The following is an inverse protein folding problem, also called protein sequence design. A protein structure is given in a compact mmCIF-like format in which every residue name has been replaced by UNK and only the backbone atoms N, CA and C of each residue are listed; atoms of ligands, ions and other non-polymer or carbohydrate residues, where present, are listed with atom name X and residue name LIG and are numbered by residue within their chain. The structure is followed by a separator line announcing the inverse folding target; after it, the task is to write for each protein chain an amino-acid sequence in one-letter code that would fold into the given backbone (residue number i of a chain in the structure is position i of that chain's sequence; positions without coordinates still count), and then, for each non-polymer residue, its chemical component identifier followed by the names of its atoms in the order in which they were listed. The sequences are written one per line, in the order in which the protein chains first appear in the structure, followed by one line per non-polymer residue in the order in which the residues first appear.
data_IF_599446545060
#
_entry.id   IF_599446545060
#
_cell.length_a   1.000
_cell.length_b   1.000
_cell.length_c   1.000
_cell.angle_alpha   90.00
_cell.angle_beta   90.00
_cell.angle_gamma   90.00
#
_symmetry.space_group_name_H-M   'P 1'
#
loop_
_entity.id
_entity.type
_entity.pdbx_description
1 polymer ?
#
# COMPACT_ATOMS: atom_id res chain seq x y z
N UNK A 1 -21.33 58.92 -52.41
CA UNK A 1 -21.38 57.57 -52.69
C UNK A 1 -20.54 57.80 -51.47
N UNK A 2 -20.77 57.03 -50.02
CA UNK A 2 -19.96 56.66 -48.91
C UNK A 2 -20.08 54.86 -48.97
N UNK A 3 -18.96 54.82 -49.01
CA UNK A 3 -18.64 53.08 -48.86
C UNK A 3 -18.51 52.88 -47.26
N UNK A 4 -19.64 52.55 -46.68
CA UNK A 4 -19.22 51.59 -45.14
C UNK A 4 -18.60 50.67 -45.21
N UNK A 5 -17.47 50.54 -44.67
CA UNK A 5 -16.37 49.59 -44.24
C UNK A 5 -16.84 48.85 -43.21
N UNK A 6 -17.59 47.40 -43.47
CA UNK A 6 -17.80 46.75 -42.15
C UNK A 6 -16.40 46.00 -41.50
N UNK A 7 -16.32 46.02 -40.15
CA UNK A 7 -14.89 46.10 -39.89
C UNK A 7 -15.33 44.10 -38.97
N UNK A 8 -15.37 43.44 -39.25
CA UNK A 8 -15.76 41.52 -38.59
C UNK A 8 -14.43 41.74 -38.31
N UNK A 9 -14.92 41.76 -36.58
CA UNK A 9 -13.77 41.40 -35.97
C UNK A 9 -14.16 39.84 -35.71
N UNK A 10 -13.18 39.13 -36.29
CA UNK A 10 -13.05 37.56 -35.72
C UNK A 10 -12.35 37.33 -34.01
N UNK A 11 -13.15 36.97 -33.45
CA UNK A 11 -12.89 36.50 -32.14
C UNK A 11 -12.71 35.19 -32.13
N UNK A 12 -11.18 35.05 -31.84
CA UNK A 12 -10.74 34.00 -31.85
C UNK A 12 -10.84 33.75 -30.65
N UNK A 13 -11.82 32.25 -29.84
CA UNK A 13 -11.88 31.41 -28.80
C UNK A 13 -11.20 30.86 -28.86
N UNK A 14 -9.79 31.27 -27.99
CA UNK A 14 -8.98 30.09 -27.23
C UNK A 14 -9.36 29.23 -26.26
N UNK A 15 -9.94 28.23 -26.81
CA UNK A 15 -9.92 26.94 -26.16
C UNK A 15 -8.36 26.54 -25.44
N UNK A 16 -8.38 27.17 -24.23
CA UNK A 16 -7.93 26.44 -23.08
C UNK A 16 -7.59 25.49 -22.39
N UNK A 17 -7.36 24.02 -23.40
CA UNK A 17 -8.07 22.60 -22.88
C UNK A 17 -6.68 22.57 -21.73
N UNK A 18 -7.14 22.85 -20.28
CA UNK A 18 -6.46 22.27 -19.39
C UNK A 18 -6.22 21.28 -19.14
N UNK A 19 -4.76 20.52 -19.67
CA UNK A 19 -4.69 19.04 -19.40
C UNK A 19 -4.27 18.73 -18.02
N UNK A 20 -5.24 18.64 -17.16
CA UNK A 20 -4.85 17.88 -15.83
C UNK A 20 -3.62 17.28 -16.17
N UNK A 21 -2.61 17.52 -16.26
CA UNK A 21 -1.23 16.83 -15.46
C UNK A 21 -1.80 16.30 -14.07
N UNK A 22 -1.85 14.55 -14.45
CA UNK A 22 -1.70 13.81 -13.49
C UNK A 22 0.04 13.86 -12.93
N UNK A 23 0.13 14.82 -11.80
CA UNK A 23 1.23 14.53 -11.22
C UNK A 23 1.33 13.12 -10.26
N UNK A 24 2.44 12.79 -11.33
CA UNK A 24 2.55 10.94 -10.42
C UNK A 24 3.62 11.36 -9.31
N UNK A 25 3.63 12.14 -8.10
CA UNK A 25 3.99 11.76 -7.69
C UNK A 25 3.97 10.91 -6.51
N UNK A 26 5.20 10.43 -5.60
CA UNK A 26 4.89 9.62 -4.58
C UNK A 26 4.06 10.08 -3.97
N UNK A 27 3.05 9.78 -3.67
CA UNK A 27 1.93 10.20 -2.22
C UNK A 27 2.28 9.13 -1.27
N UNK A 28 2.95 9.63 -0.48
CA UNK A 28 3.36 8.96 1.21
C UNK A 28 1.81 8.77 1.35
N UNK A 29 0.97 7.69 2.08
CA UNK A 29 -0.70 7.32 2.26
C UNK A 29 -0.72 8.04 3.85
N UNK A 30 -1.87 9.20 3.30
CA UNK A 30 -2.12 9.79 4.51
C UNK A 30 -3.33 9.44 5.67
N UNK A 31 -2.73 9.31 6.91
CA UNK A 31 -3.90 8.82 7.97
C UNK A 31 -4.81 9.64 7.70
N UNK A 32 -6.09 8.73 7.33
CA UNK A 32 -7.17 9.15 7.62
C UNK A 32 -8.02 9.30 6.23
N UNK A 33 -6.93 8.75 4.87
CA UNK A 33 -7.51 8.96 3.53
C UNK A 33 -7.72 7.44 3.38
N UNK A 34 -8.50 6.94 2.28
CA UNK A 34 -8.55 6.07 1.65
C UNK A 34 -7.03 5.51 0.71
N UNK A 35 -6.72 4.53 1.33
CA UNK A 35 -5.19 4.12 0.48
C UNK A 35 -5.98 3.45 -0.81
N UNK A 36 -4.71 3.96 -1.32
CA UNK A 36 -4.76 3.33 -3.03
C UNK A 36 -4.46 2.10 -3.02
N UNK A 37 -5.68 1.78 -4.20
CA UNK A 37 -6.03 0.13 -4.26
C UNK A 37 -4.47 0.13 -5.16
N UNK A 38 -3.82 -1.72 -5.02
CA UNK A 38 -2.93 -2.23 -5.86
C UNK A 38 -3.22 -3.77 -6.30
N UNK A 39 -1.98 -4.03 -6.84
CA UNK A 39 -2.28 -5.24 -7.87
C UNK A 39 -1.29 -6.09 -7.88
N UNK A 40 -0.99 -7.03 -7.47
CA UNK A 40 0.69 -8.12 -7.03
C UNK A 40 0.25 -9.43 -7.21
N UNK A 41 1.17 -9.66 -8.11
CA UNK A 41 1.28 -11.24 -7.47
C UNK A 41 1.72 -12.13 -6.54
N UNK A 42 1.21 -13.26 -5.83
CA UNK A 42 2.05 -13.81 -4.53
C UNK A 42 3.01 -14.64 -5.26
N UNK A 43 3.58 -15.49 -4.33
CA UNK A 43 4.43 -16.57 -4.86
C UNK A 43 4.08 -17.65 -5.68
N UNK A 44 2.44 -17.91 -5.28
CA UNK A 44 2.26 -19.02 -6.45
C UNK A 44 1.55 -18.27 -7.68
N UNK A 45 1.84 -16.77 -7.54
CA UNK A 45 1.41 -16.18 -9.25
C UNK A 45 0.03 -15.62 -9.07
N UNK A 46 -0.90 -15.70 -8.14
CA UNK A 46 -2.12 -15.55 -7.88
C UNK A 46 -1.91 -13.96 -7.75
N UNK A 47 -2.75 -13.36 -8.83
CA UNK A 47 -3.04 -11.87 -8.74
C UNK A 47 -3.85 -11.36 -7.13
N UNK A 48 -3.49 -10.55 -6.26
CA UNK A 48 -3.82 -10.07 -4.87
C UNK A 48 -4.28 -8.70 -5.30
N UNK A 49 -4.86 -8.41 -4.85
CA UNK A 49 -5.56 -6.50 -4.59
C UNK A 49 -5.96 -6.09 -3.20
N UNK A 50 -5.84 -4.90 -2.96
CA UNK A 50 -5.44 -4.43 -1.71
C UNK A 50 -7.24 -4.39 -1.12
N UNK A 51 -7.92 -4.47 -2.49
CA UNK A 51 -9.46 -4.21 -2.53
C UNK A 51 -10.22 -5.07 -2.07
N UNK A 52 -9.61 -6.75 -2.09
CA UNK A 52 -9.67 -7.75 -1.33
C UNK A 52 -10.08 -7.91 -0.75
N UNK A 53 -9.77 -7.43 0.32
CA UNK A 53 -9.55 -7.47 1.62
C UNK A 53 -10.26 -6.19 2.07
N UNK A 54 -11.38 -5.73 1.53
CA UNK A 54 -12.58 -4.94 2.43
C UNK A 54 -13.28 -5.77 3.78
N UNK A 55 -13.45 -5.20 4.48
CA UNK A 55 -14.15 -6.02 5.70
C UNK A 55 -12.92 -6.55 6.55
N UNK A 56 -12.11 -5.90 6.59
CA UNK A 56 -10.50 -6.73 7.00
C UNK A 56 -9.99 -5.48 7.52
N UNK A 57 -9.08 -5.57 8.71
CA UNK A 57 -7.96 -4.79 8.92
C UNK A 57 -6.75 -5.27 8.27
N UNK A 58 -6.23 -4.82 7.62
CA UNK A 58 -5.34 -4.79 6.86
C UNK A 58 -3.75 -3.91 7.29
N UNK A 59 -3.11 -5.54 7.78
CA UNK A 59 -1.25 -4.79 7.57
C UNK A 59 -0.53 -4.87 6.57
N UNK A 60 0.16 -4.01 5.67
CA UNK A 60 0.89 -3.64 4.71
C UNK A 60 1.92 -3.87 5.42
N UNK A 61 3.17 -4.64 4.89
CA UNK A 61 4.39 -4.55 5.58
C UNK A 61 5.61 -4.32 4.27
N UNK A 62 5.96 -3.84 3.88
CA UNK A 62 7.30 -3.31 2.91
C UNK A 62 8.56 -4.42 3.38
N UNK A 63 9.15 -5.21 2.87
CA UNK A 63 10.26 -6.01 3.63
C UNK A 63 11.60 -6.15 2.21
N UNK A 64 12.52 -6.97 2.82
CA UNK A 64 13.30 -7.68 2.08
C UNK A 64 14.02 -8.44 2.80
N UNK A 65 14.52 -9.82 2.06
CA UNK A 65 15.39 -10.59 3.20
C UNK A 65 16.81 -10.08 3.67
N UNK A 66 17.31 -9.23 2.99
CA UNK A 66 18.41 -8.72 2.94
C UNK A 66 18.40 -7.57 4.19
N UNK A 67 17.05 -7.02 4.40
CA UNK A 67 17.03 -6.40 5.60
C UNK A 67 16.69 -6.83 6.95
N UNK A 68 17.82 -6.45 7.49
CA UNK A 68 17.61 -7.34 9.30
C UNK A 68 16.77 -6.56 10.02
N UNK A 69 16.62 -5.13 9.96
CA UNK A 69 14.79 -4.75 11.25
C UNK A 69 13.80 -5.50 10.37
N UNK A 70 13.50 -5.48 8.72
CA UNK A 70 12.43 -5.96 8.26
C UNK A 70 12.41 -7.57 8.98
N UNK A 71 13.88 -8.88 8.79
CA UNK A 71 12.89 -9.78 9.06
C UNK A 71 13.43 -10.19 10.78
N UNK A 72 13.88 -9.48 11.94
CA UNK A 72 13.40 -9.29 13.21
C UNK A 72 12.08 -8.40 13.16
N UNK A 73 11.07 -8.23 13.12
CA UNK A 73 9.75 -8.15 13.48
C UNK A 73 8.72 -9.02 12.98
N UNK A 74 9.14 -9.80 11.35
CA UNK A 74 8.28 -10.86 10.65
C UNK A 74 7.82 -11.80 11.85
N UNK A 75 8.31 -12.24 12.64
CA UNK A 75 7.64 -13.34 13.81
C UNK A 75 6.84 -12.69 14.90
N UNK A 76 6.58 -11.30 15.33
CA UNK A 76 5.79 -10.79 16.23
C UNK A 76 4.58 -10.35 15.03
N UNK A 77 4.76 -10.21 13.47
CA UNK A 77 3.75 -10.34 12.46
C UNK A 77 2.94 -11.47 12.32
N UNK A 78 4.03 -12.64 12.20
CA UNK A 78 3.60 -14.27 12.31
C UNK A 78 2.74 -14.28 13.10
N UNK A 79 3.30 -14.45 15.00
CA UNK A 79 2.34 -14.76 16.02
C UNK A 79 1.20 -13.87 15.82
N UNK A 80 0.69 -12.95 15.77
CA UNK A 80 -0.42 -11.94 16.01
C UNK A 80 -0.95 -11.93 14.31
N UNK A 81 -0.51 -12.40 13.62
CA UNK A 81 -1.42 -13.12 12.65
C UNK A 81 -2.12 -14.29 12.71
N UNK A 82 -1.14 -15.60 13.36
CA UNK A 82 -2.35 -16.67 13.68
C UNK A 82 -3.42 -16.43 14.72
N UNK A 83 -2.88 -15.02 15.44
CA UNK A 83 -3.95 -15.18 16.42
C UNK A 83 -5.24 -14.30 16.18
N UNK A 84 -5.25 -13.59 15.10
CA UNK A 84 -6.30 -13.07 14.42
C UNK A 84 -6.86 -13.17 12.89
N UNK A 85 -6.34 -14.26 12.18
CA UNK A 85 -6.73 -14.15 11.23
C UNK A 85 -8.37 -14.22 11.13
N UNK A 86 -8.80 -15.08 12.05
CA UNK A 86 -9.94 -15.73 11.71
C UNK A 86 -11.05 -14.76 12.44
N UNK A 87 -10.30 -13.50 13.49
CA UNK A 87 -11.36 -12.56 13.52
C UNK A 87 -10.93 -11.08 13.04
N UNK A 88 -10.63 -11.39 11.60
CA UNK A 88 -10.80 -9.84 10.37
C UNK A 88 -9.41 -9.51 10.52
N UNK A 89 -8.39 -9.85 10.56
CA UNK A 89 -7.13 -9.37 10.30
C UNK A 89 -6.37 -10.32 9.27
N UNK A 90 -5.61 -9.22 8.47
CA UNK A 90 -4.86 -10.12 7.29
C UNK A 90 -3.56 -9.07 7.40
N UNK A 91 -2.52 -9.78 7.24
CA UNK A 91 -0.94 -9.49 6.61
C UNK A 91 -0.67 -9.56 5.15
N UNK A 92 -0.20 -8.65 4.64
CA UNK A 92 0.17 -8.18 3.09
C UNK A 92 1.26 -7.85 3.52
N UNK A 93 2.29 -8.95 3.12
CA UNK A 93 3.94 -8.77 3.38
C UNK A 93 4.66 -8.58 1.82
N UNK A 94 4.81 -7.19 1.81
CA UNK A 94 4.89 -7.09 -0.10
C UNK A 94 6.63 -6.98 0.05
N UNK A 95 7.20 -7.78 -0.38
CA UNK A 95 8.51 -7.85 -0.99
C UNK A 95 8.79 -7.42 -2.09
N UNK A 96 10.46 -6.08 -2.35
CA UNK A 96 10.46 -5.26 -2.66
C UNK A 96 12.05 -6.15 -3.90
N UNK A 97 11.71 -6.12 -4.56
CA UNK A 97 12.94 -6.19 -5.74
C UNK A 97 13.70 -7.22 -5.53
N UNK A 98 12.90 -8.65 -5.22
CA UNK A 98 13.88 -9.72 -4.76
C UNK A 98 13.27 -10.81 -6.32
N UNK A 99 13.98 -11.90 -6.10
CA UNK A 99 13.34 -12.87 -7.10
C UNK A 99 12.75 -13.68 -6.08
N UNK A 100 11.43 -14.44 -7.16
CA UNK A 100 10.60 -15.74 -5.95
C UNK A 100 11.43 -16.72 -5.33
N UNK A 101 12.18 -17.18 -6.07
CA UNK A 101 12.73 -18.34 -5.21
C UNK A 101 13.78 -18.09 -3.86
N UNK A 102 14.24 -17.16 -4.32
CA UNK A 102 14.85 -16.33 -2.74
C UNK A 102 13.68 -15.78 -1.71
N UNK A 103 12.83 -15.29 -2.50
CA UNK A 103 12.00 -15.36 -0.98
C UNK A 103 11.24 -15.98 -0.41
N UNK A 104 10.47 -17.37 -1.33
CA UNK A 104 10.48 -18.52 -1.15
C UNK A 104 10.78 -19.03 -0.40
N UNK A 105 12.78 -19.40 -0.50
CA UNK A 105 13.48 -20.12 0.50
C UNK A 105 13.38 -19.20 1.72
N UNK A 106 13.40 -18.23 1.65
CA UNK A 106 13.18 -17.40 3.13
C UNK A 106 12.00 -17.60 3.99
N UNK A 107 10.88 -17.32 3.51
CA UNK A 107 9.27 -17.66 4.11
C UNK A 107 9.09 -19.57 4.54
N UNK A 108 9.97 -20.03 3.60
CA UNK A 108 9.88 -21.79 3.89
C UNK A 108 10.88 -22.06 5.39
N UNK A 109 12.00 -21.15 5.42
CA UNK A 109 12.89 -21.38 6.43
C UNK A 109 12.79 -20.90 7.83
N UNK A 110 11.62 -19.70 7.53
CA UNK A 110 11.06 -19.19 9.04
C UNK A 110 9.83 -19.37 9.12
N UNK A 111 8.79 -19.99 8.44
CA UNK A 111 7.78 -20.82 9.33
C UNK A 111 6.94 -19.60 8.70
N UNK A 112 6.82 -18.49 8.10
CA UNK A 112 5.74 -17.50 7.87
C UNK A 112 4.71 -18.24 6.80
N UNK A 113 3.17 -18.01 7.63
CA UNK A 113 2.39 -18.50 6.95
C UNK A 113 1.10 -17.17 5.81
N UNK A 114 1.73 -16.26 6.32
CA UNK A 114 0.82 -14.79 5.78
C UNK A 114 1.38 -14.32 4.72
N UNK A 115 0.03 -13.96 3.75
CA UNK A 115 0.27 -13.96 2.14
C UNK A 115 1.68 -13.01 1.83
N UNK A 116 2.28 -13.28 0.91
CA UNK A 116 3.45 -12.96 0.72
C UNK A 116 3.23 -12.28 -1.17
N UNK A 117 3.19 -11.08 -1.17
CA UNK A 117 2.88 -10.38 -2.25
C UNK A 117 4.73 -9.72 -3.11
N UNK A 118 4.47 -9.91 -4.30
CA UNK A 118 5.89 -9.48 -4.82
C UNK A 118 5.69 -8.43 -5.67
N UNK A 119 6.52 -6.90 -5.36
CA UNK A 119 6.64 -5.91 -5.83
C UNK A 119 7.80 -6.00 -6.80
N UNK A 120 8.25 -6.77 -8.05
CA UNK A 120 9.28 -6.98 -8.52
C UNK A 120 9.61 -5.29 -9.47
N UNK A 121 8.92 -4.61 -9.42
CA UNK A 121 9.36 -3.09 -10.16
C UNK A 121 9.08 -2.06 -8.94
N UNK A 122 8.88 -2.15 -7.91
CA UNK A 122 8.92 -1.27 -6.86
C UNK A 122 7.62 -0.44 -7.02
N UNK A 123 6.67 -0.96 -7.53
CA UNK A 123 5.54 0.08 -8.09
C UNK A 123 4.61 0.60 -6.83
N UNK A 124 4.44 -0.38 -6.10
CA UNK A 124 3.74 -0.42 -4.76
C UNK A 124 4.49 0.53 -4.17
N UNK A 125 5.80 0.11 -3.54
CA UNK A 125 6.37 0.66 -2.61
C UNK A 125 6.41 1.88 -3.11
N UNK A 126 6.57 2.71 -4.20
CA UNK A 126 7.26 3.89 -4.83
C UNK A 126 5.08 4.44 -4.72
N UNK A 127 4.22 4.15 -5.32
CA UNK A 127 3.19 4.15 -4.57
C UNK A 127 2.54 4.47 -2.88
N UNK A 128 3.20 4.02 -2.55
CA UNK A 128 3.05 4.11 -0.63
C UNK A 128 4.25 5.35 -0.23
N UNK A 129 4.66 5.53 -0.80
CA UNK A 129 6.26 6.54 -0.59
C UNK A 129 7.35 5.92 0.43
N UNK A 130 7.46 4.55 -0.18
CA UNK A 130 8.72 3.65 0.75
C UNK A 130 9.99 4.14 -0.10
N UNK A 131 10.63 4.76 0.83
CA UNK A 131 12.14 4.83 0.30
C UNK A 131 13.25 4.50 1.73
N UNK A 132 12.75 3.65 2.13
CA UNK A 132 13.52 2.78 3.03
C UNK A 132 12.99 1.48 3.36
N UNK A 133 13.52 0.60 4.27
CA UNK A 133 13.07 -0.91 4.90
C UNK A 133 13.03 -0.97 6.55
N UNK A 134 12.21 -1.39 7.14
CA UNK A 134 10.68 -1.45 6.70
C UNK A 134 9.97 -0.15 6.76
N UNK A 135 8.98 -0.64 6.19
CA UNK A 135 6.95 0.32 6.60
C UNK A 135 6.69 -0.50 6.40
N UNK A 136 5.52 -0.06 7.46
CA UNK A 136 4.07 -0.26 7.75
C UNK A 136 3.23 0.36 7.62
N UNK A 137 1.82 -0.20 6.92
CA UNK A 137 0.56 0.66 6.79
C UNK A 137 -0.39 -0.29 7.46
N UNK A 138 -1.25 -0.03 8.27
CA UNK A 138 -2.63 0.01 8.96
C UNK A 138 -3.44 0.42 8.16
N UNK A 139 -4.72 -0.53 7.59
CA UNK A 139 -5.67 -0.16 6.96
C UNK A 139 -6.89 -0.95 7.66
N UNK A 140 -8.20 0.01 7.76
CA UNK A 140 -9.27 -0.36 8.33
C UNK A 140 -10.54 -0.94 7.32
N UNK A 141 -11.27 -1.90 7.37
CA UNK A 141 -12.31 -2.36 7.13
C UNK A 141 -12.72 -1.37 5.76
N UNK A 142 -12.95 -0.51 5.66
CA UNK A 142 -13.28 0.45 4.82
C UNK A 142 -12.11 1.06 3.65
N UNK A 143 -10.98 0.29 3.69
CA UNK A 143 -9.65 0.68 3.03
C UNK A 143 -8.97 1.97 3.84
N UNK A 144 -9.21 2.72 5.03
CA UNK A 144 -8.58 4.33 5.25
C UNK A 144 -7.70 3.89 5.99
N UNK A 145 -6.32 4.59 5.54
CA UNK A 145 -5.45 4.54 6.12
C UNK A 145 -5.39 5.01 8.04
N UNK A 146 -4.71 4.16 8.97
CA UNK A 146 -5.00 4.16 10.46
C UNK A 146 -3.50 4.34 10.84
N UNK A 147 -2.59 3.90 10.37
CA UNK A 147 -1.22 4.06 10.96
C UNK A 147 -0.08 4.43 9.74
N UNK A 148 0.83 4.69 9.34
CA UNK A 148 1.56 4.67 8.82
C UNK A 148 3.14 4.83 9.70
N UNK A 149 3.56 3.26 9.67
CA UNK A 149 5.62 3.37 10.63
C UNK A 149 6.25 3.07 9.77
N UNK A 150 7.60 4.10 9.70
CA UNK A 150 8.58 3.64 9.16
C UNK A 150 9.75 3.60 10.15
N UNK A 151 10.06 2.66 9.94
CA UNK A 151 11.35 1.44 10.32
C UNK A 151 11.43 1.67 11.93
N UNK A 152 10.23 1.62 12.59
CA UNK A 152 9.89 1.12 13.70
C UNK A 152 9.98 -0.56 13.66
N UNK A 153 10.30 -1.23 14.87
CA UNK A 153 10.10 -2.66 14.92
C UNK A 153 8.61 -2.55 15.85
N UNK A 154 8.10 -3.59 14.41
CA UNK A 154 7.40 -4.17 15.07
C UNK A 154 7.10 -5.11 16.42
N UNK A 155 6.18 -4.60 17.25
CA UNK A 155 6.18 -5.68 18.40
C UNK A 155 5.00 -6.14 18.26
N UNK A 156 4.59 -7.69 18.74
CA UNK A 156 2.90 -8.31 19.02
C UNK A 156 2.24 -7.21 19.23
N UNK A 157 2.82 -6.67 20.86
CA UNK A 157 1.75 -6.29 21.49
C UNK A 157 1.16 -4.72 20.79
N UNK A 158 2.17 -4.20 20.07
CA UNK A 158 1.97 -3.05 19.15
C UNK A 158 0.91 -3.27 18.10
N UNK A 159 1.04 -4.22 17.42
CA UNK A 159 -0.25 -4.97 16.58
C UNK A 159 -1.55 -5.14 17.13
N UNK A 160 -1.18 -6.04 18.12
CA UNK A 160 -2.36 -6.07 18.45
C UNK A 160 -2.93 -4.93 19.49
N UNK A 161 -2.63 -3.62 19.94
CA UNK A 161 -3.47 -2.42 20.27
C UNK A 161 -3.62 -1.89 19.01
N UNK A 162 -3.08 -1.80 18.04
CA UNK A 162 -3.50 -1.11 16.89
C UNK A 162 -4.75 -1.70 16.06
N UNK A 163 -4.64 -2.84 15.52
CA UNK A 163 -5.53 -3.37 15.54
C UNK A 163 -6.74 -3.74 16.32
N UNK A 164 -6.89 -3.41 17.88
CA UNK A 164 -7.85 -3.54 18.56
C UNK A 164 -8.43 -2.07 18.72
N UNK A 165 -7.47 -0.52 18.59
CA UNK A 165 -7.90 0.74 18.44
C UNK A 165 -8.90 0.71 16.77
N UNK A 166 -8.93 -0.07 15.62
CA UNK A 166 -9.09 0.09 14.49
C UNK A 166 -10.39 -0.42 14.97
N UNK A 167 -10.28 -1.52 15.30
CA UNK A 167 -11.32 -2.50 15.77
C UNK A 167 -12.80 -2.19 16.26
N UNK A 168 -12.41 -1.75 17.54
CA UNK A 168 -13.14 -0.80 18.33
C UNK A 168 -14.13 0.82 17.84
N UNK A 169 -13.62 1.51 16.76
CA UNK A 169 -14.00 2.58 15.96
C UNK A 169 -14.61 2.09 14.67
N UNK A 170 -14.55 0.72 14.26
CA UNK A 170 -15.47 0.43 13.43
C UNK A 170 -17.16 0.29 13.57
N UNK A 171 -17.84 0.92 12.93
CA UNK A 171 -19.38 1.54 13.44
C UNK A 171 -20.24 0.10 13.33
#
# INVERSE_FOLDING_TARGET
SQLAGVLLVAIFAVAVSGGLAWSMGSRVPVVGAPAEDFRLADLEGKQQSLSQYRGKVVLVNFWATWCKPCTTEMPAMQTTYDKLRDKGFVVLAINELEDDAKVREHIKQHGHTFPVLMDRENKVANQFGVFGLPVSVFIDEKGVVQEYIKGGLLTEQLILDVVAKIQKHAP
#
